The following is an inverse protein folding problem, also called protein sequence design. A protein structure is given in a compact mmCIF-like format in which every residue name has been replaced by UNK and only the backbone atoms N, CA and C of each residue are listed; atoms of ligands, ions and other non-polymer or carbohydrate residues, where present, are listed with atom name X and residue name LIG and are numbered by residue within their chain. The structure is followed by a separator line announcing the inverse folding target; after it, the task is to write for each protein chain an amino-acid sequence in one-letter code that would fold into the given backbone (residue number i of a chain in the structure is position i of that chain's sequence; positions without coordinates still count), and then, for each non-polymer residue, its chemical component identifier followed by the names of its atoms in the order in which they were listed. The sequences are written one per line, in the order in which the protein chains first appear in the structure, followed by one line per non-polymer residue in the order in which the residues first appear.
data_IF_602653858033
#
_entry.id   IF_602653858033
#
_cell.length_a   1.000
_cell.length_b   1.000
_cell.length_c   1.000
_cell.angle_alpha   90.00
_cell.angle_beta   90.00
_cell.angle_gamma   90.00
#
_symmetry.space_group_name_H-M   'P 1'
#
loop_
_entity.id
_entity.type
_entity.pdbx_description
1 polymer ?
#
# COMPACT_ATOMS: atom_id res chain seq x y z
N UNK A 1 8.18 3.94 0.62
CA UNK A 1 6.78 3.46 0.37
C UNK A 1 5.80 3.41 -0.30
N UNK A 2 4.99 2.83 -1.25
CA UNK A 2 4.26 3.03 -2.05
C UNK A 2 2.68 3.32 -0.98
N UNK A 3 2.05 3.87 -1.79
CA UNK A 3 0.60 4.41 -0.82
C UNK A 3 -0.44 3.79 -1.90
N UNK A 4 -1.16 2.82 -1.65
CA UNK A 4 -2.23 2.07 -2.61
C UNK A 4 -3.47 2.57 -2.43
N UNK A 5 -3.86 3.33 -1.56
CA UNK A 5 -4.89 3.55 -0.76
C UNK A 5 -4.89 4.71 -0.16
N UNK A 6 -5.09 6.02 -0.99
CA UNK A 6 -4.35 7.31 0.04
C UNK A 6 -5.46 8.05 0.38
N UNK A 7 -6.67 7.01 0.35
CA UNK A 7 -8.17 7.84 1.29
C UNK A 7 -7.96 7.52 2.70
N UNK A 8 -7.93 5.70 2.43
CA UNK A 8 -7.44 4.89 3.95
C UNK A 8 -6.35 5.52 4.54
N UNK A 9 -5.33 5.98 4.14
CA UNK A 9 -3.84 6.79 4.93
C UNK A 9 -4.54 7.86 5.30
N UNK A 10 -5.40 8.98 4.48
CA UNK A 10 -5.93 9.99 4.77
C UNK A 10 -6.33 10.11 6.20
N UNK A 11 -7.25 9.21 6.42
CA UNK A 11 -8.00 8.94 7.43
C UNK A 11 -7.36 8.85 9.02
N UNK A 12 -6.09 7.08 8.46
CA UNK A 12 -5.49 7.45 9.25
C UNK A 12 -4.23 8.09 10.22
N UNK A 13 -3.93 9.28 9.31
CA UNK A 13 -3.18 10.29 9.55
C UNK A 13 -3.63 11.15 10.31
N UNK A 14 -5.60 11.72 10.02
CA UNK A 14 -5.81 12.42 10.79
C UNK A 14 -6.72 12.00 12.13
N UNK A 15 -6.65 10.55 12.44
CA UNK A 15 -6.85 10.24 13.59
C UNK A 15 -5.87 9.70 14.33
N UNK A 16 -4.39 9.57 13.86
CA UNK A 16 -3.16 9.45 14.69
C UNK A 16 -2.55 10.33 14.16
N UNK A 17 -2.21 11.49 13.71
CA UNK A 17 -1.20 12.14 13.35
C UNK A 17 -0.44 12.15 12.64
N UNK A 18 1.38 12.79 12.45
CA UNK A 18 2.00 12.11 11.14
C UNK A 18 2.85 10.81 12.16
N UNK A 19 3.22 10.07 11.62
CA UNK A 19 3.86 8.97 12.11
C UNK A 19 5.22 8.90 11.77
N UNK A 20 5.76 9.63 10.89
CA UNK A 20 7.17 9.58 9.96
C UNK A 20 7.69 11.25 9.64
N UNK A 21 8.61 12.17 10.40
CA UNK A 21 8.81 13.19 9.93
C UNK A 21 9.33 12.95 8.78
N UNK A 22 10.50 11.97 8.20
CA UNK A 22 10.75 12.63 6.88
C UNK A 22 9.51 12.19 5.33
N UNK A 23 8.76 12.62 5.75
CA UNK A 23 7.33 12.36 4.88
C UNK A 23 6.54 13.26 5.10
N UNK A 24 6.57 14.10 5.93
CA UNK A 24 5.66 15.34 6.11
C UNK A 24 4.68 15.75 4.93
N UNK A 25 6.03 16.00 3.90
CA UNK A 25 5.40 16.93 2.31
C UNK A 25 4.46 15.66 1.75
N UNK A 26 5.07 14.49 1.77
CA UNK A 26 4.10 13.51 0.85
C UNK A 26 2.63 13.45 1.72
N UNK A 27 3.05 13.32 3.40
CA UNK A 27 1.38 12.82 3.73
C UNK A 27 0.56 14.26 4.14
N UNK A 28 0.95 15.60 3.90
CA UNK A 28 0.15 16.82 3.80
C UNK A 28 0.14 16.49 2.15
N UNK A 29 0.24 16.04 1.38
CA UNK A 29 -0.15 16.46 -0.02
C UNK A 29 -1.60 15.64 -0.55
N UNK A 30 -1.32 13.93 0.62
CA UNK A 30 -2.27 13.39 0.53
C UNK A 30 -3.45 13.66 1.37
N UNK A 31 -3.69 14.49 2.07
CA UNK A 31 -4.41 15.10 3.18
C UNK A 31 -4.75 16.13 2.55
N UNK A 32 -4.47 16.95 1.76
CA UNK A 32 -4.94 18.12 0.66
C UNK A 32 -5.29 17.52 -0.30
N UNK A 33 -5.18 16.22 -1.39
CA UNK A 33 -6.41 15.21 -2.25
C UNK A 33 -7.29 15.13 -1.39
N UNK A 34 -7.25 14.22 -0.54
CA UNK A 34 -8.41 13.87 0.97
C UNK A 34 -9.65 15.10 1.12
N UNK A 35 -9.53 15.82 1.28
CA UNK A 35 -9.92 17.33 1.63
C UNK A 35 -10.95 17.82 0.33
N UNK A 36 -9.86 18.00 -0.74
CA UNK A 36 -10.03 18.48 -2.21
C UNK A 36 -11.09 17.54 -2.97
N UNK A 37 -11.31 16.16 -2.33
CA UNK A 37 -12.07 15.00 -3.15
C UNK A 37 -13.04 15.00 -1.54
N UNK A 38 -13.20 15.50 -0.69
CA UNK A 38 -14.46 15.65 0.39
C UNK A 38 -15.13 17.07 0.18
N UNK A 39 -14.44 17.47 -0.83
CA UNK A 39 -15.33 19.12 -1.68
C UNK A 39 -15.31 20.00 -0.66
N UNK A 40 -13.67 20.54 -0.36
CA UNK A 40 -13.52 21.89 0.39
C UNK A 40 -12.85 22.49 -0.47
N UNK A 41 -13.25 23.58 -0.48
CA UNK A 41 -12.23 25.01 -1.60
C UNK A 41 -10.81 24.97 -1.02
N UNK A 42 -10.39 25.59 -1.77
CA UNK A 42 -8.43 25.55 -1.44
C UNK A 42 -8.50 26.27 -0.08
N UNK A 43 -8.93 27.53 0.26
CA UNK A 43 -8.77 28.21 1.07
C UNK A 43 -9.09 27.88 2.80
N UNK A 44 -10.40 26.53 2.55
CA UNK A 44 -11.02 25.90 3.66
C UNK A 44 -9.35 24.89 4.16
N UNK A 45 -9.04 24.34 2.75
CA UNK A 45 -7.55 22.89 2.72
C UNK A 45 -6.78 23.62 3.23
N UNK A 46 -6.53 25.10 2.96
CA UNK A 46 -5.09 25.69 3.45
C UNK A 46 -5.67 25.90 5.14
N UNK A 47 -6.55 26.57 5.44
CA UNK A 47 -6.77 26.63 6.78
C UNK A 47 -6.15 25.24 7.52
N UNK A 48 -7.66 24.11 7.23
CA UNK A 48 -7.30 22.97 7.70
C UNK A 48 -6.11 22.28 8.10
N UNK A 49 -5.08 22.63 6.63
CA UNK A 49 -3.33 21.97 6.31
C UNK A 49 -2.55 22.87 7.67
N UNK A 50 -2.88 24.15 7.88
CA UNK A 50 -2.62 25.07 9.04
C UNK A 50 -2.39 24.56 10.46
N UNK A 51 -4.11 23.71 10.61
CA UNK A 51 -4.16 23.62 12.07
C UNK A 51 -4.06 22.15 12.63
N UNK A 52 -4.16 21.38 11.47
CA UNK A 52 -3.52 20.24 11.63
C UNK A 52 -2.09 19.79 11.82
N UNK A 53 -1.12 21.10 11.23
CA UNK A 53 0.53 20.83 11.27
C UNK A 53 0.68 21.65 12.21
N UNK A 54 -0.08 22.96 13.15
CA UNK A 54 0.29 23.50 13.90
C UNK A 54 -0.33 22.38 15.52
N UNK A 55 -0.83 21.21 15.36
CA UNK A 55 -1.48 20.57 16.57
C UNK A 55 -0.11 19.50 17.01
N UNK A 56 0.83 19.86 15.83
CA UNK A 56 1.72 18.34 15.67
C UNK A 56 3.57 19.73 16.23
N UNK A 57 3.32 20.30 16.15
CA UNK A 57 4.17 22.07 15.93
C UNK A 57 5.72 21.18 16.82
N UNK A 58 5.26 20.54 18.03
CA UNK A 58 5.85 20.51 18.65
C UNK A 58 7.12 19.62 18.30
N UNK A 59 6.42 18.79 17.19
CA UNK A 59 7.65 17.68 16.46
C UNK A 59 8.43 18.61 15.45
N UNK A 60 8.19 19.58 14.95
CA UNK A 60 8.95 20.34 13.77
C UNK A 60 9.12 21.80 14.01
N UNK A 61 9.92 22.18 13.05
CA UNK A 61 10.43 23.32 13.24
C UNK A 61 9.58 23.85 12.49
N UNK A 62 8.97 25.08 13.20
CA UNK A 62 7.60 26.15 12.87
C UNK A 62 8.12 27.21 11.63
N UNK A 63 9.53 27.19 11.26
CA UNK A 63 10.15 28.17 10.41
C UNK A 63 9.83 27.16 8.88
N UNK A 64 9.54 26.07 8.74
CA UNK A 64 9.66 25.27 7.72
C UNK A 64 7.94 24.85 7.22
N UNK A 65 7.17 25.05 8.24
CA UNK A 65 5.67 24.99 7.76
C UNK A 65 5.05 25.89 7.17
N UNK A 66 5.08 26.76 6.31
CA UNK A 66 5.04 27.60 5.49
C UNK A 66 5.44 27.47 3.88
N UNK A 67 6.22 26.52 3.54
CA UNK A 67 7.15 25.79 2.79
C UNK A 67 6.49 24.32 2.79
N UNK A 68 6.12 23.59 3.80
CA UNK A 68 5.36 22.56 3.47
C UNK A 68 3.82 22.52 2.88
N UNK A 69 3.57 23.61 3.47
CA UNK A 69 1.97 23.78 3.36
C UNK A 69 2.15 24.38 2.07
N UNK A 70 2.56 25.39 1.47
CA UNK A 70 2.64 25.93 -0.22
C UNK A 70 2.48 24.43 -0.97
N UNK A 71 3.83 23.73 -0.61
CA UNK A 71 4.44 22.46 -1.70
C UNK A 71 3.59 21.35 -1.44
N UNK A 72 2.84 21.22 -0.47
CA UNK A 72 1.42 20.70 -0.42
C UNK A 72 0.46 20.66 -1.16
N UNK A 73 -0.13 22.15 -1.07
CA UNK A 73 -1.31 22.55 -1.89
C UNK A 73 -1.05 22.57 -3.19
N UNK A 74 0.16 23.24 -3.91
CA UNK A 74 0.57 22.87 -5.37
C UNK A 74 0.63 21.68 -6.02
N UNK A 75 1.10 20.59 -5.07
CA UNK A 75 0.90 18.96 -5.63
C UNK A 75 -0.27 18.91 -5.58
N UNK A 76 -1.19 18.36 -4.34
CA UNK A 76 -2.05 18.24 -3.76
C UNK A 76 -3.61 18.50 -4.37
N UNK A 77 -3.88 19.71 -5.01
CA UNK A 77 -4.63 20.70 -5.82
C UNK A 77 -4.58 19.74 -7.24
N UNK A 78 -3.35 19.64 -7.73
CA UNK A 78 -3.54 19.34 -8.82
C UNK A 78 -3.93 17.76 -9.53
N UNK A 79 -3.21 17.21 -8.86
CA UNK A 79 -3.47 15.63 -8.78
C UNK A 79 -4.64 14.96 -7.98
N UNK A 80 -5.67 13.60 -8.74
CA UNK A 80 -6.71 13.21 -7.82
C UNK A 80 -5.95 12.29 -6.72
N UNK A 81 -7.04 12.12 -6.00
CA UNK A 81 -6.79 10.90 -5.02
C UNK A 81 -6.95 9.71 -5.01
N UNK A 82 -6.12 9.24 -4.85
CA UNK A 82 -5.96 7.18 -5.47
C UNK A 82 -6.17 6.61 -4.31
N UNK A 83 -7.38 6.12 -4.61
CA UNK A 83 -8.05 4.74 -4.50
C UNK A 83 -9.18 3.72 -4.76
N UNK A 84 -9.21 2.90 -4.68
CA UNK A 84 -10.18 1.67 -5.24
C UNK A 84 -9.66 1.28 -6.74
N UNK A 85 -8.00 1.61 -7.11
CA UNK A 85 -8.10 1.08 -8.13
C UNK A 85 -7.47 -0.72 -8.63
N UNK A 86 -7.99 -0.53 -9.41
CA UNK A 86 -8.00 -2.28 -9.63
C UNK A 86 -6.21 -2.39 -10.40
N UNK A 87 -5.93 -3.31 -10.02
CA UNK A 87 -4.68 -3.90 -11.19
C UNK A 87 -4.92 -5.36 -11.68
N UNK A 88 -5.27 -5.66 -13.29
CA UNK A 88 -5.34 -6.79 -13.58
C UNK A 88 -4.28 -7.50 -14.05
N UNK A 89 -3.95 -8.88 -13.94
CA UNK A 89 -2.94 -9.85 -14.56
C UNK A 89 -3.41 -10.58 -15.65
N UNK A 90 -2.97 -10.51 -16.22
CA UNK A 90 -3.16 -11.00 -17.26
C UNK A 90 -2.23 -12.96 -17.70
N UNK A 91 -3.20 -13.38 -18.22
CA UNK A 91 -2.46 -15.42 -18.47
C UNK A 91 -0.80 -14.82 -18.88
N UNK A 92 -0.70 -14.51 -19.92
CA UNK A 92 0.72 -13.70 -20.46
C UNK A 92 2.06 -13.27 -19.78
N UNK A 93 1.24 -12.31 -19.03
CA UNK A 93 2.13 -12.18 -17.85
C UNK A 93 2.71 -13.12 -16.62
N UNK A 94 1.51 -13.99 -16.41
CA UNK A 94 1.58 -14.75 -15.41
C UNK A 94 2.67 -16.25 -15.91
N UNK A 95 2.32 -16.63 -17.04
CA UNK A 95 3.39 -17.60 -18.36
C UNK A 95 4.63 -16.86 -18.22
N UNK A 96 4.96 -15.41 -18.44
CA UNK A 96 6.72 -14.81 -18.57
C UNK A 96 6.92 -14.89 -17.00
N UNK A 97 6.24 -14.72 -15.87
CA UNK A 97 6.89 -14.87 -14.66
C UNK A 97 7.04 -16.39 -14.57
N UNK A 98 6.24 -17.26 -14.52
CA UNK A 98 6.28 -18.63 -14.36
C UNK A 98 7.61 -19.12 -14.94
N UNK A 99 8.13 -18.75 -16.07
CA UNK A 99 9.08 -18.99 -17.05
C UNK A 99 10.59 -19.32 -16.37
N UNK A 100 10.81 -17.87 -15.45
CA UNK A 100 11.99 -18.12 -14.01
C UNK A 100 11.87 -18.91 -13.47
N UNK A 101 12.48 -19.42 -12.76
CA UNK A 101 13.37 -20.96 -12.37
C UNK A 101 13.42 -20.86 -11.35
N UNK A 102 13.25 -19.58 -10.38
CA UNK A 102 13.67 -19.19 -8.81
C UNK A 102 12.44 -18.47 -8.63
N UNK A 103 11.50 -19.05 -7.53
CA UNK A 103 10.21 -18.51 -7.00
C UNK A 103 10.42 -17.28 -6.40
N UNK A 104 11.66 -16.98 -5.71
CA UNK A 104 12.08 -15.49 -5.39
C UNK A 104 12.25 -14.62 -6.36
N UNK A 105 12.67 -15.06 -7.46
CA UNK A 105 12.65 -14.02 -8.59
C UNK A 105 11.09 -13.88 -9.12
N UNK A 106 10.31 -14.84 -9.42
CA UNK A 106 9.41 -14.66 -9.50
C UNK A 106 8.32 -13.89 -8.75
N UNK A 107 8.43 -14.06 -7.29
CA UNK A 107 7.54 -13.16 -6.58
C UNK A 107 8.35 -11.52 -6.31
N UNK A 108 9.54 -11.75 -6.73
CA UNK A 108 10.12 -10.30 -7.13
C UNK A 108 9.21 -9.69 -8.01
N UNK A 109 9.29 -10.08 -9.25
CA UNK A 109 8.77 -9.90 -10.93
C UNK A 109 7.03 -9.33 -10.88
N UNK A 110 6.70 -10.17 -10.15
CA UNK A 110 5.26 -10.02 -9.88
C UNK A 110 5.19 -8.88 -8.85
N UNK A 111 5.23 -8.65 -7.70
CA UNK A 111 5.05 -7.50 -7.04
C UNK A 111 5.46 -6.10 -8.15
N UNK A 112 7.09 -5.73 -8.36
CA UNK A 112 7.56 -4.95 -9.27
C UNK A 112 5.74 -4.82 -11.08
N UNK A 113 5.64 -5.83 -11.01
CA UNK A 113 4.66 -5.64 -11.94
C UNK A 113 3.05 -5.29 -11.74
N UNK A 114 2.61 -5.69 -10.53
CA UNK A 114 1.32 -4.93 -9.87
C UNK A 114 1.85 -3.30 -9.48
N UNK A 115 2.97 -3.06 -9.10
CA UNK A 115 3.27 -1.43 -8.65
C UNK A 115 3.53 -0.94 -10.19
N UNK A 116 3.70 -1.43 -11.01
CA UNK A 116 4.39 -0.86 -12.35
C UNK A 116 2.77 -0.43 -13.05
N UNK A 117 1.71 -1.77 -12.99
CA UNK A 117 0.60 -1.21 -13.75
C UNK A 117 -0.36 -0.31 -12.74
N UNK A 118 0.00 -0.88 -11.29
CA UNK A 118 -0.96 0.17 -10.49
C UNK A 118 -0.49 1.98 -10.80
N UNK A 119 0.92 2.31 -11.18
CA UNK A 119 1.12 3.23 -11.57
C UNK A 119 1.20 3.99 -13.12
N UNK A 120 0.01 3.28 -13.75
CA UNK A 120 -0.12 3.14 -15.06
C UNK A 120 1.32 2.91 -16.16
N UNK A 121 2.13 2.02 -15.54
CA UNK A 121 3.04 1.63 -16.46
C UNK A 121 4.24 2.60 -16.21
N UNK A 122 3.83 3.49 -15.49
CA UNK A 122 5.26 5.06 -15.64
C UNK A 122 6.17 4.53 -14.78
N UNK A 123 7.67 4.87 -14.83
CA UNK A 123 8.54 4.35 -13.99
C UNK A 123 8.27 5.01 -12.29
N UNK A 124 9.11 3.91 -11.89
CA UNK A 124 8.99 4.12 -10.34
C UNK A 124 10.10 3.96 -9.82
N UNK A 125 10.23 4.23 -8.37
CA UNK A 125 10.71 4.37 -7.15
C UNK A 125 10.15 3.47 -6.17
N UNK A 126 11.14 2.83 -5.54
CA UNK A 126 10.96 1.42 -4.59
C UNK A 126 11.88 1.06 -3.67
N UNK A 127 12.27 1.34 -2.58
CA UNK A 127 13.21 0.82 -1.85
C UNK A 127 13.26 -0.36 -1.54
N UNK A 128 14.80 -1.25 -1.91
CA UNK A 128 14.88 -2.75 -1.68
C UNK A 128 14.31 -3.05 -0.70
N UNK A 129 14.19 -2.86 0.10
CA UNK A 129 13.38 -2.64 2.10
C UNK A 129 11.94 -3.05 1.66
N UNK A 130 11.15 -2.32 0.57
CA UNK A 130 9.77 -2.56 1.31
C UNK A 130 9.63 -3.32 0.04
N UNK A 131 10.68 -3.23 -1.19
CA UNK A 131 10.35 -4.51 -2.00
C UNK A 131 10.34 -5.58 -1.55
N UNK A 132 11.71 -6.16 -0.73
CA UNK A 132 11.65 -7.59 -0.31
C UNK A 132 10.18 -8.22 0.65
N UNK A 133 10.37 -6.62 1.34
CA UNK A 133 8.64 -6.37 2.34
C UNK A 133 7.42 -7.19 1.67
N UNK A 134 6.90 -6.77 0.66
CA UNK A 134 5.77 -6.72 -0.24
C UNK A 134 6.13 -8.17 -0.97
N UNK A 135 7.28 -8.26 -1.55
CA UNK A 135 7.42 -9.86 -2.35
C UNK A 135 7.46 -10.98 -1.42
N UNK A 136 7.52 -10.84 0.19
CA UNK A 136 7.99 -11.67 1.47
C UNK A 136 9.34 -12.49 1.04
N UNK A 137 10.29 -11.69 0.65
CA UNK A 137 11.43 -12.47 0.57
C UNK A 137 12.49 -12.10 1.71
N UNK A 138 13.06 -13.02 1.93
CA UNK A 138 14.08 -12.74 3.34
C UNK A 138 15.36 -13.34 2.82
N UNK A 139 16.22 -12.02 2.32
CA UNK A 139 18.00 -12.57 1.87
C UNK A 139 18.50 -10.98 2.28
N UNK A 140 19.77 -11.04 2.05
CA UNK A 140 21.23 -10.32 2.14
C UNK A 140 20.68 -9.14 0.89
N UNK A 141 21.22 -7.88 1.42
CA UNK A 141 20.99 -7.02 0.37
C UNK A 141 21.88 -7.09 -0.88
N UNK A 142 23.09 -7.54 -0.09
CA UNK A 142 23.60 -8.45 -2.16
C UNK A 142 22.79 -8.91 -2.66
N UNK A 143 22.82 -9.95 -2.30
CA UNK A 143 21.64 -11.25 -2.85
C UNK A 143 20.28 -10.86 -3.96
N UNK A 144 19.69 -9.88 -2.80
CA UNK A 144 18.52 -9.24 -3.71
C UNK A 144 18.95 -8.55 -4.57
N UNK A 145 20.22 -7.67 -4.27
CA UNK A 145 20.45 -7.00 -6.22
C UNK A 145 21.38 -8.01 -6.95
N UNK A 146 21.46 -9.36 -7.20
CA UNK A 146 21.89 -10.11 -7.85
C UNK A 146 20.49 -10.30 -8.80
N UNK A 147 19.02 -10.91 -7.52
CA UNK A 147 18.01 -10.87 -8.24
C UNK A 147 17.61 -9.76 -9.06
N UNK A 148 17.67 -8.57 -8.42
CA UNK A 148 17.37 -7.52 -9.82
C UNK A 148 18.07 -7.36 -11.06
N UNK A 149 19.68 -7.36 -10.86
CA UNK A 149 20.66 -7.95 -12.30
C UNK A 149 19.88 -9.25 -12.81
N UNK A 150 19.65 -10.21 -12.61
CA UNK A 150 19.43 -11.49 -12.73
C UNK A 150 17.27 -11.08 -13.76
N UNK A 151 16.37 -10.21 -13.19
CA UNK A 151 15.67 -9.74 -13.63
C UNK A 151 16.28 -8.80 -15.19
N UNK A 152 16.83 -7.55 -14.85
CA UNK A 152 17.46 -7.17 -15.78
C UNK A 152 18.33 -7.76 -17.09
N UNK A 153 18.90 -8.80 -16.89
CA UNK A 153 19.38 -10.10 -17.73
C UNK A 153 18.35 -10.56 -18.66
N UNK A 154 17.30 -10.94 -17.73
CA UNK A 154 16.17 -12.01 -18.55
C UNK A 154 14.85 -10.56 -19.42
N UNK A 155 15.67 -9.25 -19.59
CA UNK A 155 14.86 -8.49 -20.13
C UNK A 155 13.62 -7.99 -19.71
N UNK A 156 13.21 -8.00 -18.41
CA UNK A 156 11.88 -8.17 -17.65
C UNK A 156 12.09 -6.72 -17.16
N UNK A 157 13.31 -6.59 -16.89
CA UNK A 157 13.12 -5.03 -15.91
C UNK A 157 14.00 -4.29 -16.61
N UNK A 158 13.59 -3.07 -16.54
CA UNK A 158 14.78 -1.93 -16.98
C UNK A 158 15.48 -0.96 -16.06
N UNK A 159 16.37 -0.88 -14.80
CA UNK A 159 16.20 -0.26 -14.23
C UNK A 159 17.40 0.94 -14.49
N UNK A 160 16.90 2.20 -13.85
CA UNK A 160 17.05 3.32 -14.33
C UNK A 160 17.87 4.37 -13.10
N UNK A 161 18.97 4.97 -12.69
CA UNK A 161 19.63 6.01 -12.08
C UNK A 161 18.95 7.08 -11.72
N UNK A 162 18.64 8.02 -11.41
CA UNK A 162 18.42 9.25 -11.41
C UNK A 162 18.74 10.08 -9.93
N UNK A 163 19.89 10.85 -9.58
CA UNK A 163 20.13 11.80 -8.51
C UNK A 163 19.81 10.27 -7.52
N UNK A 164 20.92 9.48 -7.89
CA UNK A 164 21.40 8.50 -6.85
C UNK A 164 19.92 7.54 -6.19
N UNK A 165 18.85 7.53 -7.07
CA UNK A 165 17.65 6.97 -6.71
C UNK A 165 17.26 5.96 -7.87
N UNK A 166 16.90 4.36 -7.63
CA UNK A 166 17.01 3.97 -8.84
C UNK A 166 15.30 3.40 -8.67
N UNK A 167 15.05 4.06 -10.26
CA UNK A 167 13.73 3.37 -10.74
C UNK A 167 13.78 2.51 -11.63
N UNK A 168 12.63 1.80 -11.67
CA UNK A 168 12.33 0.49 -12.52
C UNK A 168 11.42 1.35 -12.90
N UNK A 169 11.26 0.07 -14.46
CA UNK A 169 10.37 0.31 -15.68
C UNK A 169 10.50 -1.75 -16.34
N UNK A 170 9.23 -2.03 -16.05
CA UNK A 170 8.89 -3.34 -16.65
C UNK A 170 9.00 -3.31 -17.98
N UNK A 171 9.24 -4.43 -18.92
CA UNK A 171 9.54 -4.53 -20.16
C UNK A 171 8.94 -6.01 -20.16
N UNK A 172 6.97 -6.37 -19.95
CA UNK A 172 6.58 -7.04 -20.36
C UNK A 172 5.36 -6.63 -20.94
N UNK A 173 4.97 -7.86 -22.16
CA UNK A 173 3.82 -7.26 -22.91
C UNK A 173 2.80 -7.56 -22.48
N UNK A 174 1.31 -6.80 -22.49
CA UNK A 174 0.36 -7.20 -21.64
C UNK A 174 -0.51 -7.35 -22.89
N UNK A 175 -1.32 -9.06 -22.62
CA UNK A 175 -1.94 -9.31 -23.57
C UNK A 175 -2.62 -10.55 -23.19
N UNK A 176 -3.79 -11.26 -23.68
CA UNK A 176 -4.44 -12.64 -22.96
C UNK A 176 -5.26 -11.59 -22.22
N UNK A 177 -6.17 -13.13 -21.28
CA UNK A 177 -7.04 -12.88 -20.77
C UNK A 177 -6.92 -12.44 -19.64
N UNK A 178 -7.71 -11.70 -18.58
CA UNK A 178 -7.30 -11.47 -17.29
C UNK A 178 -7.58 -12.51 -16.46
N UNK A 179 -6.85 -12.80 -15.85
CA UNK A 179 -6.89 -14.29 -15.07
C UNK A 179 -6.63 -13.96 -13.27
N UNK A 180 -6.51 -12.40 -12.67
CA UNK A 180 -6.11 -11.92 -11.68
C UNK A 180 -6.79 -10.58 -11.52
N UNK A 181 -7.44 -10.00 -10.58
CA UNK A 181 -8.04 -8.49 -10.51
C UNK A 181 -7.47 -8.52 -9.61
N UNK A 182 -6.65 -7.21 -9.43
CA UNK A 182 -5.99 -7.16 -7.30
C UNK A 182 -6.72 -6.06 -7.18
N UNK A 183 -7.94 -5.91 -5.88
CA UNK A 183 -8.42 -4.65 -5.17
C UNK A 183 -7.59 -4.75 -3.69
N UNK A 184 -7.47 -5.09 -3.54
CA UNK A 184 -6.89 -5.02 -1.99
C UNK A 184 -5.16 -5.17 -2.04
N UNK A 185 -4.18 -4.51 -1.45
CA UNK A 185 -2.51 -4.37 -1.55
C UNK A 185 -2.45 -4.52 -0.05
N UNK A 186 -3.08 -5.23 0.45
CA UNK A 186 -1.95 -5.23 2.11
C UNK A 186 -1.18 -6.58 1.72
N UNK A 187 -1.18 -7.67 1.38
CA UNK A 187 -0.74 -8.89 0.60
C UNK A 187 -1.12 -9.06 -0.28
N UNK A 188 -0.11 -8.34 -1.16
CA UNK A 188 -0.24 -7.83 -3.26
C UNK A 188 0.17 -10.00 -3.59
N UNK A 189 1.21 -10.21 -2.90
CA UNK A 189 2.28 -11.36 -3.40
C UNK A 189 1.58 -12.71 -2.86
N UNK A 190 0.34 -12.77 -1.86
CA UNK A 190 -0.38 -14.27 -1.75
C UNK A 190 -1.39 -14.26 -2.96
N UNK A 191 -1.76 -13.36 -3.38
CA UNK A 191 -2.29 -13.61 -4.93
C UNK A 191 -1.68 -14.57 -5.74
N UNK A 192 -0.73 -14.16 -5.91
CA UNK A 192 0.49 -15.09 -6.92
C UNK A 192 0.97 -16.19 -6.62
N UNK A 193 0.75 -16.57 -5.23
CA UNK A 193 0.95 -17.56 -4.17
C UNK A 193 -0.24 -18.94 -3.89
N UNK A 194 -1.52 -18.28 -4.51
CA UNK A 194 -2.75 -18.43 -4.35
C UNK A 194 -2.56 -18.91 -5.57
N UNK A 195 -2.54 -19.38 -7.12
CA UNK A 195 -2.04 -19.16 -8.32
C UNK A 195 -1.25 -20.68 -8.46
N UNK A 196 -0.47 -20.84 -7.59
CA UNK A 196 0.53 -21.53 -7.73
C UNK A 196 0.36 -22.94 -6.70
N UNK A 197 -0.08 -22.20 -5.30
CA UNK A 197 -0.33 -23.53 -4.10
C UNK A 197 -1.97 -23.37 -4.20
N UNK A 198 -2.67 -23.32 -4.92
CA UNK A 198 -4.19 -23.19 -4.64
C UNK A 198 -4.96 -23.96 -3.35
N UNK A 199 -4.40 -25.03 -2.88
CA UNK A 199 -4.85 -26.04 -1.77
C UNK A 199 -4.04 -25.42 -0.56
N UNK A 200 -3.20 -24.75 -0.45
CA UNK A 200 -2.65 -23.86 0.60
C UNK A 200 -3.19 -22.66 1.27
N UNK A 201 -4.06 -21.80 0.27
CA UNK A 201 -4.53 -20.84 0.32
C UNK A 201 -6.01 -20.75 0.47
N UNK A 202 -6.78 -19.91 1.23
CA UNK A 202 -8.38 -19.42 1.34
C UNK A 202 -8.40 -17.73 1.18
N UNK A 203 -9.79 -17.63 0.41
CA UNK A 203 -9.68 -16.29 0.31
C UNK A 203 -10.91 -15.75 2.17
N UNK A 204 -10.24 -14.45 1.90
CA UNK A 204 -10.70 -13.86 3.77
C UNK A 204 -12.32 -13.09 3.26
N UNK A 205 -12.63 -13.68 4.25
CA UNK A 205 -14.44 -13.62 4.02
C UNK A 205 -14.83 -12.46 4.12
N UNK A 206 -14.09 -11.52 3.86
CA UNK A 206 -14.35 -10.19 4.36
C UNK A 206 -14.32 -8.90 3.12
N UNK A 207 -12.78 -9.49 2.42
CA UNK A 207 -12.20 -8.78 1.75
C UNK A 207 -11.81 -9.06 0.60
N UNK A 208 -12.20 -10.73 0.42
CA UNK A 208 -11.69 -11.65 -0.84
C UNK A 208 -10.04 -11.78 -1.33
N UNK A 209 -8.73 -11.39 -0.31
CA UNK A 209 -7.62 -10.99 -0.41
C UNK A 209 -7.26 -12.52 -0.02
N UNK A 210 -6.39 -13.45 -0.81
CA UNK A 210 -6.21 -14.59 -0.84
C UNK A 210 -5.28 -15.07 0.79
N UNK A 211 -5.52 -15.95 1.87
CA UNK A 211 -4.59 -15.65 3.01
C UNK A 211 -4.06 -17.58 2.41
N UNK A 212 -3.02 -17.60 3.35
CA UNK A 212 -2.39 -19.20 3.68
C UNK A 212 -3.20 -19.27 4.93
N UNK A 213 -3.68 -20.68 4.48
CA UNK A 213 -4.59 -21.55 5.81
C UNK A 213 -3.54 -22.58 6.26
N UNK A 214 -3.45 -22.25 7.67
CA UNK A 214 -2.09 -21.96 8.57
C UNK A 214 -3.43 -23.16 9.71
N UNK A 215 -4.54 -22.64 9.60
CA UNK A 215 -5.89 -23.50 11.07
C UNK A 215 -6.93 -24.01 9.77
N UNK A 216 -7.62 -24.47 10.28
CA UNK A 216 -9.64 -25.19 9.55
C UNK A 216 -9.82 -23.93 10.03
N UNK A 217 -9.65 -23.50 11.28
CA UNK A 217 -10.75 -22.14 11.52
C UNK A 217 -10.37 -20.34 10.84
N UNK A 218 -8.75 -20.86 10.54
CA UNK A 218 -8.52 -19.21 10.02
C UNK A 218 -9.27 -19.11 8.94
N UNK A 219 -10.43 -17.89 9.13
CA UNK A 219 -11.48 -17.38 7.47
C UNK A 219 -11.00 -15.97 7.27
N UNK A 220 -10.23 -14.83 8.15
CA UNK A 220 -9.38 -13.49 7.66
C UNK A 220 -8.63 -13.14 7.85
N UNK A 221 -8.21 -12.62 6.48
CA UNK A 221 -6.90 -11.90 7.07
C UNK A 221 -6.72 -10.69 7.99
N UNK A 222 -5.09 -10.74 8.17
CA UNK A 222 -4.68 -10.12 9.57
C UNK A 222 -5.32 -8.64 9.99
N UNK A 223 -5.45 -7.81 8.65
CA UNK A 223 -6.23 -6.57 8.92
C UNK A 223 -7.94 -6.67 9.14
N UNK A 224 -8.39 -7.36 8.73
CA UNK A 224 -10.07 -7.78 8.97
C UNK A 224 -10.20 -8.25 10.43
N UNK A 225 -9.18 -9.22 10.59
CA UNK A 225 -9.29 -9.66 12.00
C UNK A 225 -9.00 -8.98 13.14
N UNK A 226 -8.17 -7.86 12.99
CA UNK A 226 -7.95 -6.81 13.98
C UNK A 226 -9.08 -6.10 13.93
N UNK A 227 -9.67 -5.80 12.66
CA UNK A 227 -11.11 -4.84 13.00
C UNK A 227 -12.13 -5.15 13.65
N UNK A 228 -12.51 -6.79 13.19
CA UNK A 228 -13.58 -7.53 13.92
C UNK A 228 -13.29 -7.81 15.21
N UNK A 229 -11.61 -7.96 15.57
CA UNK A 229 -11.58 -8.06 17.09
C UNK A 229 -12.04 -6.44 18.01
N UNK A 230 -11.62 -5.69 17.11
CA UNK A 230 -12.12 -4.08 17.87
C UNK A 230 -13.76 -3.94 18.08
N UNK A 231 -14.15 -4.48 16.80
CA UNK A 231 -15.83 -4.39 17.33
C UNK A 231 -16.35 -5.45 18.12
N UNK A 232 -15.89 -6.17 18.42
CA UNK A 232 -15.85 -7.47 19.19
C UNK A 232 -15.72 -6.76 20.84
N UNK A 233 -14.73 -6.35 21.29
CA UNK A 233 -14.36 -5.77 22.21
C UNK A 233 -15.00 -4.65 22.95
N UNK A 234 -15.42 -3.86 21.86
CA UNK A 234 -16.50 -2.62 22.02
C UNK A 234 -17.99 -2.88 22.07
N UNK A 235 -18.74 -3.88 21.46
CA UNK A 235 -19.69 -4.44 22.31
C UNK A 235 -19.43 -5.48 23.20
N UNK A 236 -18.64 -6.05 23.62
CA UNK A 236 -18.63 -6.71 24.83
C UNK A 236 -18.03 -5.72 26.37
N UNK A 237 -18.11 -4.44 25.79
CA UNK A 237 -17.24 -3.40 26.95
C UNK A 237 -18.66 -2.86 27.09
N UNK A 238 -19.31 -2.65 25.70
CA UNK A 238 -20.57 -1.72 26.09
C UNK A 238 -21.50 -2.88 27.02
N UNK A 239 -21.79 -3.65 26.80
CA UNK A 239 -22.68 -5.04 27.37
C UNK A 239 -22.00 -5.23 28.95
N UNK A 240 -21.10 -5.15 29.24
CA UNK A 240 -20.34 -4.76 30.56
C UNK A 240 -21.14 -3.53 31.59
N UNK A 241 -20.97 -2.56 30.89
CA UNK A 241 -21.25 -1.27 31.10
C UNK A 241 -22.93 -1.15 31.36
N UNK A 242 -23.57 -1.46 30.67
CA UNK A 242 -25.13 -1.59 30.65
C UNK A 242 -25.38 -2.74 31.94
N UNK A 243 -24.68 -3.82 32.10
CA UNK A 243 -25.25 -4.90 33.15
C UNK A 243 -24.61 -4.05 34.24
N UNK A 244 -23.96 -3.80 34.62
CA UNK A 244 -23.16 -2.89 35.77
C UNK A 244 -23.95 -1.50 35.87
N UNK A 245 -24.71 -0.76 35.15
CA UNK A 245 -25.76 0.52 35.61
C UNK A 245 -26.70 -0.55 36.14
N UNK A 246 -27.27 -1.66 35.81
CA UNK A 246 -28.11 -2.05 36.25
C UNK A 246 -28.21 -2.67 37.67
N UNK A 247 -26.93 -2.55 38.44
CA UNK A 247 -26.70 -3.18 39.68
C UNK A 247 -26.57 -2.12 41.12
N UNK A 248 -26.66 -0.91 39.88
CA UNK A 248 -25.95 0.46 40.99
C UNK A 248 -27.32 1.63 41.21
N UNK A 249 -28.77 1.00 40.76
CA UNK A 249 -29.83 1.08 40.92
C UNK A 249 -30.81 0.06 42.37
#
# INVERSE_FOLDING_TARGET
MIIFDEKKYAEDLIKNGYKDKTRIVLDNIILVKYWKYSGLSESEIKKKLEDFMIDFKHRYNSNIIPYHIRKALNQGLRYPLVFDKVVNITQKEIDIINSIDVLELRKVLFVLLVIWKFRDKQKFMISNNNLKKLAKVKCKNSVFWDYLHRLHDLGCLKAFVYKCKPYYKLNIEECGDIVLNIKNYDDIISYYLSMIYPDEYIYCSICGIPIKQTSNRRKYCSSCWKERERELRVTINKRYYEKNKIKTV
#
